data_IF_188790797502
#
_entry.id   IF_188790797502
#
_cell.length_a   1.000
_cell.length_b   1.000
_cell.length_c   1.000
_cell.angle_alpha   90.00
_cell.angle_beta   90.00
_cell.angle_gamma   90.00
#
_symmetry.space_group_name_H-M   'P 1'
#
loop_
_entity.id
_entity.type
_entity.pdbx_description
1 polymer ?
#
# COMPACT_ATOMS: atom_id res chain seq x y z
N UNK A 1 2.04 1.79 -24.30
CA UNK A 1 0.52 2.11 -23.39
C UNK A 1 0.88 0.88 -22.64
N UNK A 2 0.31 1.07 -21.16
CA UNK A 2 0.78 0.12 -20.05
C UNK A 2 -0.57 0.69 -19.37
N UNK A 3 -1.50 -0.80 -18.83
CA UNK A 3 -2.13 -0.47 -17.56
C UNK A 3 -1.96 -1.84 -16.26
N UNK A 4 -1.58 -0.97 -15.30
CA UNK A 4 -1.64 -2.17 -14.26
C UNK A 4 -2.95 -2.05 -13.09
N UNK A 5 -2.88 -3.38 -12.71
CA UNK A 5 -3.93 -3.01 -11.79
C UNK A 5 -3.53 -4.10 -10.10
N UNK A 6 -3.23 -3.77 -9.56
CA UNK A 6 -3.55 -4.46 -8.12
C UNK A 6 -3.90 -4.20 -7.21
N UNK A 7 -4.83 -5.38 -6.42
CA UNK A 7 -5.84 -5.28 -5.59
C UNK A 7 -5.28 -6.13 -4.38
N UNK A 8 -5.04 -5.70 -3.26
CA UNK A 8 -4.95 -6.52 -2.28
C UNK A 8 -5.62 -5.75 -1.00
N UNK A 9 -6.74 -6.99 -0.21
CA UNK A 9 -7.70 -6.85 0.78
C UNK A 9 -7.39 -7.94 1.36
N UNK A 10 -7.11 -7.57 2.80
CA UNK A 10 -6.23 -8.44 3.84
C UNK A 10 -7.85 -9.01 4.76
N UNK A 11 -9.00 -9.70 4.53
CA UNK A 11 -10.09 -9.96 5.28
C UNK A 11 -10.04 -11.07 6.25
N UNK A 12 -9.48 -10.81 7.41
CA UNK A 12 -9.63 -11.68 8.68
C UNK A 12 -10.47 -13.46 8.12
N UNK A 13 -10.25 -14.26 8.12
CA UNK A 13 -10.90 -15.80 8.37
C UNK A 13 -11.82 -15.73 9.66
N UNK A 14 -11.89 -15.02 10.48
CA UNK A 14 -12.81 -15.84 11.63
C UNK A 14 -13.24 -14.09 12.33
N UNK A 15 -14.07 -14.32 13.13
CA UNK A 15 -14.40 -13.45 13.87
C UNK A 15 -13.84 -12.80 14.54
N UNK A 16 -13.76 -11.01 14.25
CA UNK A 16 -13.15 -9.65 14.86
C UNK A 16 -12.12 -10.54 16.16
N UNK A 17 -11.68 -10.08 16.81
CA UNK A 17 -10.89 -10.74 18.09
C UNK A 17 -9.22 -9.59 18.35
N UNK A 18 -9.30 -9.34 19.55
CA UNK A 18 -8.07 -8.22 19.39
C UNK A 18 -7.17 -9.16 19.33
N UNK A 19 -6.02 -8.14 19.31
CA UNK A 19 -4.47 -9.08 19.69
C UNK A 19 -4.48 -8.94 21.38
N UNK A 20 -3.94 -10.42 21.21
CA UNK A 20 -3.84 -10.54 22.76
C UNK A 20 -2.16 -11.17 23.07
N UNK A 21 -1.23 -10.64 23.90
CA UNK A 21 -0.16 -11.16 23.85
C UNK A 21 -0.39 -12.19 25.81
N UNK A 22 0.14 -13.03 25.96
CA UNK A 22 0.57 -13.73 27.35
C UNK A 22 1.65 -14.33 27.25
N UNK A 23 2.01 -13.33 28.70
CA UNK A 23 3.27 -13.65 28.88
C UNK A 23 3.49 -15.11 29.98
N UNK A 24 5.04 -15.53 30.03
CA UNK A 24 5.38 -15.79 30.60
C UNK A 24 6.86 -15.60 31.30
N UNK A 25 7.06 -15.77 32.55
CA UNK A 25 8.62 -15.01 33.33
C UNK A 25 8.90 -13.70 32.57
N UNK A 26 7.90 -12.96 32.24
CA UNK A 26 8.39 -11.27 32.03
C UNK A 26 8.60 -11.45 30.53
N UNK A 27 8.39 -12.60 29.57
CA UNK A 27 8.41 -12.45 28.50
C UNK A 27 7.07 -13.18 27.39
N UNK A 28 7.37 -12.38 26.40
CA UNK A 28 6.22 -12.84 25.19
C UNK A 28 6.17 -14.56 24.98
N UNK A 29 5.23 -15.21 25.32
CA UNK A 29 5.19 -16.53 25.09
C UNK A 29 4.02 -17.27 24.13
N UNK A 30 2.65 -16.46 24.00
CA UNK A 30 1.87 -16.90 23.32
C UNK A 30 0.96 -15.05 22.67
N UNK A 31 0.90 -15.58 21.34
CA UNK A 31 0.17 -14.34 20.65
C UNK A 31 -0.53 -14.75 20.46
N UNK A 32 -2.15 -14.22 20.44
CA UNK A 32 -3.47 -15.29 20.35
C UNK A 32 -4.00 -13.89 19.34
N UNK A 33 -5.37 -14.36 18.92
CA UNK A 33 -6.18 -13.37 18.24
C UNK A 33 -5.74 -12.76 16.77
N UNK A 34 -6.10 -11.45 16.26
CA UNK A 34 -5.65 -11.00 14.67
C UNK A 34 -4.73 -10.30 15.26
N UNK A 35 -3.67 -10.30 13.94
CA UNK A 35 -2.47 -9.57 14.08
C UNK A 35 -2.43 -8.43 14.17
N UNK A 36 -2.00 -7.63 14.69
CA UNK A 36 -2.57 -6.22 14.51
C UNK A 36 -2.28 -4.90 13.79
N UNK A 37 -1.47 -5.48 12.58
CA UNK A 37 -0.76 -4.65 11.51
C UNK A 37 -1.38 -4.47 10.51
N UNK A 38 -1.83 -5.81 10.01
CA UNK A 38 -2.50 -5.58 8.95
C UNK A 38 -4.26 -5.84 8.43
N UNK A 39 -4.64 -6.91 9.05
CA UNK A 39 -5.94 -7.44 8.96
C UNK A 39 -6.44 -5.73 8.73
N UNK A 40 -7.78 -5.75 7.87
CA UNK A 40 -8.35 -4.89 7.15
C UNK A 40 -7.58 -4.19 6.01
N UNK A 41 -6.21 -4.11 5.91
CA UNK A 41 -5.47 -3.11 4.80
C UNK A 41 -6.08 -3.86 3.48
N UNK A 42 -6.04 -2.04 2.94
CA UNK A 42 -6.49 -2.66 1.11
C UNK A 42 -5.45 -2.02 0.52
N UNK A 43 -4.74 -2.35 -0.54
CA UNK A 43 -4.28 -1.55 -1.64
C UNK A 43 -5.00 -2.05 -2.85
N UNK A 44 -5.81 -0.61 -3.39
CA UNK A 44 -6.73 -1.01 -4.70
C UNK A 44 -6.08 0.12 -5.67
N UNK A 45 -4.92 -0.22 -6.20
CA UNK A 45 -3.60 0.12 -6.98
C UNK A 45 -4.02 0.11 -8.59
N UNK A 46 -4.40 1.76 -9.18
CA UNK A 46 -4.37 1.67 -11.13
C UNK A 46 -3.46 2.32 -11.22
N UNK A 47 -2.64 1.90 -12.10
CA UNK A 47 -1.44 2.78 -12.91
C UNK A 47 -2.04 2.69 -14.84
N UNK A 48 -2.53 4.08 -14.71
CA UNK A 48 -2.21 4.04 -16.50
C UNK A 48 -1.26 4.67 -17.21
N UNK A 49 -0.52 4.45 -18.37
CA UNK A 49 0.75 4.88 -18.53
C UNK A 49 0.79 4.98 -20.63
N UNK A 50 1.71 6.16 -20.73
CA UNK A 50 1.31 6.08 -22.28
C UNK A 50 2.95 6.63 -22.20
N UNK A 51 3.95 6.21 -22.76
CA UNK A 51 5.20 6.77 -23.37
C UNK A 51 5.23 6.34 -24.87
N UNK A 52 5.58 7.97 -25.66
CA UNK A 52 5.63 7.56 -27.18
C UNK A 52 7.20 8.24 -27.37
N UNK A 53 8.47 7.57 -28.05
CA UNK A 53 9.07 8.63 -28.72
C UNK A 53 9.34 8.70 -30.11
N UNK A 54 9.80 9.77 -30.57
CA UNK A 54 9.68 9.63 -32.34
C UNK A 54 11.34 10.10 -32.52
N UNK A 55 12.37 8.90 -33.18
CA UNK A 55 13.73 9.16 -33.33
C UNK A 55 14.34 9.35 -34.55
N UNK A 56 14.39 10.92 -35.00
CA UNK A 56 15.32 11.76 -36.35
C UNK A 56 16.74 11.12 -36.48
N UNK A 57 16.89 10.74 -37.33
CA UNK A 57 18.66 10.53 -38.09
C UNK A 57 19.35 11.39 -38.60
N UNK A 58 20.17 12.30 -38.44
CA UNK A 58 20.63 13.46 -39.02
C UNK A 58 22.38 13.48 -39.02
N UNK A 59 23.18 13.13 -40.34
CA UNK A 59 24.64 12.78 -39.94
C UNK A 59 24.28 12.15 -38.54
N UNK A 60 26.11 12.68 -37.46
CA UNK A 60 25.97 11.77 -36.51
C UNK A 60 24.92 12.49 -35.39
N UNK A 61 24.19 12.30 -35.59
CA UNK A 61 23.09 12.88 -34.31
C UNK A 61 21.66 11.87 -34.56
N UNK A 62 21.42 11.93 -33.18
CA UNK A 62 20.07 11.07 -33.46
C UNK A 62 19.28 11.88 -32.25
N UNK A 63 18.47 12.66 -32.92
CA UNK A 63 17.26 13.37 -32.23
C UNK A 63 16.46 12.18 -31.60
N UNK A 64 15.61 12.44 -30.18
CA UNK A 64 15.14 11.91 -29.70
C UNK A 64 13.82 13.01 -29.27
N UNK A 65 12.92 12.56 -29.23
CA UNK A 65 11.43 13.86 -28.81
C UNK A 65 10.14 12.79 -28.29
N UNK A 66 10.09 13.05 -27.11
CA UNK A 66 8.98 12.12 -26.45
C UNK A 66 8.37 13.10 -25.63
N UNK A 67 7.05 11.94 -25.44
CA UNK A 67 6.34 12.08 -24.33
C UNK A 67 5.95 11.01 -22.87
N UNK A 68 5.85 11.39 -22.08
CA UNK A 68 5.26 9.86 -20.98
C UNK A 68 4.11 11.11 -20.20
N UNK A 69 2.76 9.83 -20.34
CA UNK A 69 1.45 10.36 -19.46
C UNK A 69 1.47 8.93 -18.30
N UNK A 70 1.57 9.57 -17.42
CA UNK A 70 0.99 8.58 -16.00
C UNK A 70 0.58 9.02 -15.36
N UNK A 71 -0.91 8.20 -14.97
CA UNK A 71 -2.08 8.52 -13.89
C UNK A 71 -2.21 6.99 -12.95
N UNK A 72 -2.07 7.40 -11.79
CA UNK A 72 -2.05 6.64 -10.55
C UNK A 72 -3.48 7.29 -9.86
N UNK A 73 -3.71 6.23 -9.73
CA UNK A 73 -4.97 6.21 -8.66
C UNK A 73 -5.24 4.88 -7.68
N UNK A 74 -5.09 5.51 -6.70
CA UNK A 74 -4.72 4.91 -5.45
C UNK A 74 -5.96 4.76 -4.06
N UNK A 75 -6.35 3.70 -3.73
CA UNK A 75 -7.26 3.69 -2.88
C UNK A 75 -6.45 2.55 -1.32
N UNK A 76 -5.99 3.27 -0.82
CA UNK A 76 -4.93 2.13 0.18
C UNK A 76 -5.64 2.56 1.50
N UNK A 77 -5.90 1.65 3.03
CA UNK A 77 -6.17 1.67 3.81
C UNK A 77 -5.15 1.00 4.70
N UNK A 78 -4.77 1.62 5.67
CA UNK A 78 -3.72 1.17 6.95
C UNK A 78 -4.35 1.33 8.03
N UNK A 79 -5.14 0.14 8.94
CA UNK A 79 -5.91 0.58 10.24
C UNK A 79 -5.03 -0.51 11.03
N UNK A 80 -4.30 0.43 11.65
CA UNK A 80 -3.33 -0.69 12.88
C UNK A 80 -4.24 -0.69 14.27
N UNK A 81 -4.44 -1.77 14.93
CA UNK A 81 -4.98 -2.66 15.75
C UNK A 81 -6.66 -2.23 15.57
N UNK A 82 -6.79 -2.62 13.97
CA UNK A 82 -8.33 -2.83 13.47
C UNK A 82 -9.54 -3.36 14.76
N UNK A 83 -9.30 -4.88 15.12
CA UNK A 83 -10.21 -5.13 16.57
C UNK A 83 -9.37 -4.82 17.58
N UNK A 84 -8.61 -4.02 18.16
CA UNK A 84 -8.31 -3.40 19.33
C UNK A 84 -6.88 -4.23 19.80
N UNK A 85 -5.65 -4.13 20.65
CA UNK A 85 -5.42 -4.65 21.51
C UNK A 85 -5.46 -4.78 22.99
N UNK A 86 -5.78 -6.35 23.49
CA UNK A 86 -6.45 -6.33 24.44
C UNK A 86 -4.80 -6.03 25.55
N UNK A 87 -4.90 -4.48 25.90
CA UNK A 87 -3.99 -4.12 26.70
C UNK A 87 -2.69 -3.43 26.21
N UNK A 88 -2.08 -2.64 26.59
CA UNK A 88 -0.83 -2.50 25.91
C UNK A 88 -0.18 -2.86 27.07
N UNK A 89 -0.09 -4.25 27.08
CA UNK A 89 0.52 -5.16 27.99
C UNK A 89 0.29 -6.90 27.85
N UNK A 90 0.72 -7.75 27.71
CA UNK A 90 1.08 -8.92 28.65
C UNK A 90 0.79 -9.28 29.48
N UNK A 91 -0.67 -10.24 29.39
CA UNK A 91 -1.53 -10.47 30.37
C UNK A 91 -0.62 -11.76 30.76
N UNK A 92 -0.69 -12.01 31.83
CA UNK A 92 0.40 -14.01 32.59
C UNK A 92 -0.09 -14.72 32.30
N UNK A 93 0.29 -15.47 31.89
CA UNK A 93 -0.17 -16.69 31.77
C UNK A 93 -1.14 -17.78 32.77
N UNK A 94 -0.89 -17.27 34.26
CA UNK A 94 -0.90 -18.00 35.36
C UNK A 94 -2.51 -16.94 35.72
N UNK A 95 -3.00 -15.66 34.88
CA UNK A 95 -4.07 -15.29 35.36
C UNK A 95 -5.01 -14.71 33.89
N UNK A 96 -3.95 -15.38 32.60
CA UNK A 96 -5.04 -15.55 31.67
C UNK A 96 -6.32 -16.57 31.63
N UNK A 97 -7.55 -15.95 31.53
CA UNK A 97 -8.45 -16.83 31.44
C UNK A 97 -9.72 -16.35 29.94
N UNK A 98 -9.47 -16.72 28.82
CA UNK A 98 -9.74 -16.39 27.75
C UNK A 98 -11.14 -16.94 28.03
N UNK A 99 -12.24 -17.48 28.84
CA UNK A 99 -13.41 -17.60 29.06
C UNK A 99 -14.06 -16.74 29.33
N UNK A 100 -13.43 -15.25 29.89
CA UNK A 100 -13.65 -13.93 30.56
C UNK A 100 -13.30 -12.85 29.81
N UNK A 101 -12.96 -13.05 28.95
CA UNK A 101 -12.60 -12.06 27.93
C UNK A 101 -13.34 -11.85 26.88
N UNK A 102 -13.43 -10.30 27.17
CA UNK A 102 -14.81 -9.66 26.58
C UNK A 102 -14.16 -9.21 25.01
N UNK A 103 -14.70 -10.03 24.31
CA UNK A 103 -15.01 -10.27 22.73
C UNK A 103 -16.40 -9.05 22.59
N UNK A 104 -16.76 -8.15 23.18
CA UNK A 104 -18.22 -7.10 21.97
C UNK A 104 -17.56 -5.90 22.23
N UNK A 105 -16.61 -5.56 22.90
CA UNK A 105 -16.08 -4.27 22.56
C UNK A 105 -15.26 -4.28 20.93
N UNK A 106 -14.28 -5.14 20.93
CA UNK A 106 -13.64 -5.57 19.03
C UNK A 106 -14.66 -5.58 18.21
N UNK A 107 -16.07 -6.52 19.12
CA UNK A 107 -17.47 -6.63 17.55
C UNK A 107 -17.94 -5.26 17.50
N UNK A 108 -18.03 -4.48 18.38
CA UNK A 108 -18.68 -3.43 18.31
C UNK A 108 -18.15 -2.28 17.48
N UNK A 109 -16.54 -2.45 17.51
CA UNK A 109 -16.19 -1.61 16.86
C UNK A 109 -15.94 -1.43 15.40
N UNK A 110 -15.61 -3.15 15.15
CA UNK A 110 -15.88 -3.49 13.97
C UNK A 110 -17.00 -3.09 12.97
N UNK A 111 -17.90 -3.70 13.76
CA UNK A 111 -19.08 -3.39 12.87
C UNK A 111 -19.75 -1.34 12.86
N UNK A 112 -19.20 -0.44 13.62
CA UNK A 112 -19.02 0.93 13.86
C UNK A 112 -18.40 1.35 12.58
N UNK A 113 -17.22 0.35 12.52
CA UNK A 113 -16.24 1.32 11.15
C UNK A 113 -16.95 0.78 9.86
N UNK A 114 -18.04 -0.80 9.72
CA UNK A 114 -18.06 -1.43 8.72
C UNK A 114 -19.78 -0.53 8.34
N UNK A 115 -20.35 -0.07 9.59
CA UNK A 115 -21.20 0.91 9.13
C UNK A 115 -21.83 2.13 8.11
N UNK A 116 -20.45 2.23 7.93
CA UNK A 116 -20.29 3.37 7.37
C UNK A 116 -21.02 2.91 5.46
N UNK A 117 -21.59 3.83 4.69
CA UNK A 117 -21.97 3.38 2.86
C UNK A 117 -21.12 3.07 2.23
N UNK A 118 -20.98 1.94 1.48
CA UNK A 118 -20.09 1.41 0.86
C UNK A 118 -18.62 0.51 1.39
N UNK A 119 -19.01 0.34 2.75
CA UNK A 119 -17.74 -0.25 3.51
C UNK A 119 -16.73 0.67 4.29
N UNK A 120 -16.66 1.99 3.94
CA UNK A 120 -15.87 2.81 4.01
C UNK A 120 -15.30 3.28 5.26
N UNK A 121 -15.90 2.65 6.37
CA UNK A 121 -15.44 3.15 7.48
C UNK A 121 -14.20 2.61 8.41
N UNK A 122 -13.30 2.45 7.41
CA UNK A 122 -11.91 2.50 7.59
C UNK A 122 -11.51 3.29 6.84
N UNK A 123 -10.13 4.08 7.32
CA UNK A 123 -9.09 5.20 6.99
C UNK A 123 -8.78 5.08 5.87
N UNK A 124 -9.30 5.63 5.02
CA UNK A 124 -8.99 5.36 3.35
C UNK A 124 -8.23 6.43 3.06
N UNK A 125 -7.02 6.58 2.11
CA UNK A 125 -5.95 7.26 1.70
C UNK A 125 -6.60 7.32 0.30
N UNK A 126 -7.35 8.36 -0.44
CA UNK A 126 -7.51 7.97 -2.14
C UNK A 126 -6.61 9.24 -2.14
N UNK A 127 -5.77 8.60 -3.45
CA UNK A 127 -4.37 9.40 -4.20
C UNK A 127 -4.96 9.49 -5.60
N UNK A 128 -4.87 10.57 -6.37
CA UNK A 128 -5.17 10.55 -7.81
C UNK A 128 -4.25 11.34 -8.41
N UNK A 129 -3.32 11.11 -8.62
CA UNK A 129 -1.88 11.62 -9.53
C UNK A 129 -1.94 11.77 -11.06
N UNK A 130 -1.37 12.52 -11.63
CA UNK A 130 -1.13 12.80 -13.33
C UNK A 130 0.19 13.28 -13.45
N UNK A 131 1.12 12.42 -14.21
CA UNK A 131 2.53 13.22 -14.21
C UNK A 131 2.30 13.29 -15.97
N UNK A 132 2.31 14.62 -16.39
CA UNK A 132 2.78 14.93 -17.65
C UNK A 132 4.35 15.27 -18.16
N UNK A 133 5.02 14.44 -19.26
CA UNK A 133 6.75 15.00 -19.19
C UNK A 133 6.75 15.19 -20.81
N UNK A 134 7.57 16.20 -21.20
CA UNK A 134 7.79 15.89 -22.71
C UNK A 134 9.18 16.29 -23.08
N UNK A 135 10.29 15.47 -23.45
CA UNK A 135 11.45 15.47 -23.71
C UNK A 135 12.17 15.65 -24.84
N UNK A 136 13.20 16.54 -25.19
CA UNK A 136 13.91 16.11 -25.77
C UNK A 136 15.42 15.87 -26.25
N UNK A 137 15.97 15.00 -26.85
CA UNK A 137 17.36 14.50 -26.31
C UNK A 137 18.04 14.40 -27.71
N UNK A 138 19.27 14.79 -27.90
CA UNK A 138 20.46 14.50 -28.92
C UNK A 138 21.63 13.50 -28.58
N UNK A 139 21.74 12.90 -29.01
CA UNK A 139 23.10 12.00 -28.97
C UNK A 139 23.59 12.26 -30.07
N UNK A 140 25.05 12.75 -29.98
CA UNK A 140 25.94 13.12 -31.17
C UNK A 140 27.12 12.27 -31.01
N UNK A 141 27.47 11.71 -32.09
CA UNK A 141 28.79 11.09 -32.59
C UNK A 141 29.72 11.96 -32.72
N UNK A 142 30.76 12.40 -31.67
CA UNK A 142 31.24 13.77 -31.88
C UNK A 142 32.24 13.40 -32.92
N UNK A 143 32.95 11.56 -32.72
CA UNK A 143 33.70 10.99 -33.40
C UNK A 143 34.09 9.48 -32.56
N UNK A 144 34.87 8.66 -33.48
CA UNK A 144 34.83 7.05 -33.34
C UNK A 144 34.82 7.07 -31.80
N UNK A 145 35.33 7.56 -30.74
CA UNK A 145 35.60 7.54 -29.18
C UNK A 145 34.99 7.98 -28.75
N UNK A 146 34.18 9.04 -29.00
CA UNK A 146 33.35 10.20 -28.35
C UNK A 146 31.90 10.43 -28.82
N UNK A 147 31.24 10.54 -27.65
CA UNK A 147 29.59 10.41 -28.02
C UNK A 147 29.10 11.40 -26.52
N UNK A 148 28.52 12.24 -27.24
CA UNK A 148 27.85 13.22 -26.12
C UNK A 148 26.39 13.32 -26.30
N UNK A 149 25.55 13.03 -25.50
CA UNK A 149 24.13 13.31 -24.77
C UNK A 149 23.49 13.86 -24.24
N UNK A 150 22.73 14.72 -24.84
CA UNK A 150 22.11 16.56 -24.03
C UNK A 150 20.58 16.39 -24.43
N UNK A 151 20.10 16.89 -23.67
CA UNK A 151 18.61 16.76 -23.63
C UNK A 151 17.63 17.58 -22.25
N UNK A 152 16.30 17.77 -22.36
CA UNK A 152 15.46 18.59 -21.32
C UNK A 152 14.36 17.50 -21.22
#
# INVERSE_FOLDING_TARGET
MGYTHFNDYRNPFSSPAPSINIAKDGSNYIIAGHEPFSAHNRLDQKVFQITNNLNFYKGDHTYTVGFSLEKFMFDNSFNLTAYGFSKFGSVDIADFDATSYDFAGPQATFNANNAVPDGEGWALAETNVGQLAFYVQDEWNVNEKFKLTYGV
#
